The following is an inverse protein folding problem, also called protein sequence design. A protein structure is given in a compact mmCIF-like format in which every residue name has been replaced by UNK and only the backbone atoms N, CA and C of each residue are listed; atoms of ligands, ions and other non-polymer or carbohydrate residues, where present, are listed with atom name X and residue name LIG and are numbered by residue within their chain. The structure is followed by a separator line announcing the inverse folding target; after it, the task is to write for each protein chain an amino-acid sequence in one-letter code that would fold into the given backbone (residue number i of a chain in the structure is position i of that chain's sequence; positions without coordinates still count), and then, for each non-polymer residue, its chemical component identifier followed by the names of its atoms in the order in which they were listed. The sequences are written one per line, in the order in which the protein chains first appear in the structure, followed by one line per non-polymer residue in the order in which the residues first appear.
data_IF_999296748339
#
_entry.id   IF_999296748339
#
_cell.length_a   1.000
_cell.length_b   1.000
_cell.length_c   1.000
_cell.angle_alpha   90.00
_cell.angle_beta   90.00
_cell.angle_gamma   90.00
#
_symmetry.space_group_name_H-M   'P 1'
#
loop_
_entity.id
_entity.type
_entity.pdbx_description
1 polymer ?
#
# COMPACT_ATOMS: atom_id res chain seq x y z
N UNK A 1 -37.15 -4.15 -25.75
CA UNK A 1 -35.60 -3.79 -26.43
C UNK A 1 -34.86 -2.68 -25.76
N UNK A 2 -35.35 -1.63 -25.45
CA UNK A 2 -34.58 -0.13 -24.55
C UNK A 2 -33.82 -0.58 -23.70
N UNK A 3 -34.58 -1.50 -22.80
CA UNK A 3 -33.71 -1.80 -21.79
C UNK A 3 -32.69 -2.68 -22.17
N UNK A 4 -32.80 -3.83 -22.89
CA UNK A 4 -32.35 -4.68 -23.56
C UNK A 4 -30.57 -3.77 -24.27
N UNK A 5 -31.03 -2.64 -24.46
CA UNK A 5 -29.78 -1.85 -25.44
C UNK A 5 -28.93 -1.25 -24.30
N UNK A 6 -29.64 -0.44 -23.46
CA UNK A 6 -29.14 0.18 -21.94
C UNK A 6 -28.24 -0.72 -21.60
N UNK A 7 -28.45 -2.24 -20.87
CA UNK A 7 -27.95 -2.68 -20.33
C UNK A 7 -26.42 -3.54 -21.21
N UNK A 8 -26.47 -3.82 -22.32
CA UNK A 8 -25.30 -3.85 -23.49
C UNK A 8 -24.46 -2.93 -23.05
N UNK A 9 -24.76 -1.85 -23.17
CA UNK A 9 -23.86 -0.59 -23.32
C UNK A 9 -23.53 -0.27 -22.01
N UNK A 10 -24.21 -0.74 -20.88
CA UNK A 10 -23.61 -0.54 -19.36
C UNK A 10 -22.48 -1.38 -19.21
N UNK A 11 -22.75 -2.71 -19.74
CA UNK A 11 -21.45 -3.77 -19.56
C UNK A 11 -20.53 -3.62 -20.82
N UNK A 12 -20.54 -2.65 -21.90
CA UNK A 12 -19.65 -2.89 -22.76
C UNK A 12 -18.98 -1.41 -21.82
N UNK A 13 -19.22 -0.59 -21.12
CA UNK A 13 -18.12 0.48 -20.57
C UNK A 13 -17.95 0.06 -19.27
N UNK A 14 -18.66 -0.94 -19.02
CA UNK A 14 -18.20 -1.32 -17.97
C UNK A 14 -16.52 -2.17 -17.75
N UNK A 15 -16.46 -3.52 -19.18
CA UNK A 15 -15.63 -3.39 -19.78
C UNK A 15 -14.35 -3.21 -20.35
N UNK A 16 -14.71 -1.77 -20.93
CA UNK A 16 -13.73 -0.60 -21.30
C UNK A 16 -12.87 -0.07 -19.97
N UNK A 17 -13.99 0.26 -18.88
CA UNK A 17 -13.26 0.69 -17.87
C UNK A 17 -12.17 0.16 -17.27
N UNK A 18 -12.45 -1.35 -17.00
CA UNK A 18 -11.92 -2.50 -16.45
C UNK A 18 -10.26 -2.81 -17.27
N UNK A 19 -10.44 -2.44 -19.14
CA UNK A 19 -9.08 -2.94 -19.03
C UNK A 19 -8.35 -1.19 -19.16
N UNK A 20 -8.78 -0.47 -18.92
CA UNK A 20 -7.98 1.21 -19.00
C UNK A 20 -7.65 1.08 -17.26
N UNK A 21 -8.34 0.85 -16.43
CA UNK A 21 -7.94 0.78 -15.01
C UNK A 21 -7.10 -0.94 -14.62
N UNK A 22 -6.77 -1.26 -15.47
CA UNK A 22 -5.86 -2.83 -14.70
C UNK A 22 -6.80 -3.53 -13.71
N UNK A 23 -8.07 -3.54 -13.74
CA UNK A 23 -8.72 -4.24 -12.67
C UNK A 23 -8.93 -5.60 -13.24
N UNK A 24 -9.18 -6.58 -11.98
CA UNK A 24 -9.35 -7.66 -12.26
C UNK A 24 -10.80 -8.15 -13.02
N UNK A 25 -10.88 -8.76 -14.19
CA UNK A 25 -12.21 -9.21 -15.02
C UNK A 25 -13.36 -9.42 -14.08
N UNK A 26 -12.84 -10.01 -12.78
CA UNK A 26 -14.19 -10.05 -11.67
C UNK A 26 -14.92 -8.98 -11.36
N UNK A 27 -14.66 -7.57 -11.67
CA UNK A 27 -15.62 -6.37 -11.25
C UNK A 27 -16.45 -5.94 -12.94
N UNK A 28 -16.24 -6.71 -14.14
CA UNK A 28 -17.17 -6.82 -14.66
C UNK A 28 -18.55 -7.42 -14.66
N UNK A 29 -18.39 -8.59 -14.02
CA UNK A 29 -19.38 -9.50 -13.03
C UNK A 29 -20.11 -9.02 -11.99
N UNK A 30 -19.25 -8.76 -11.37
CA UNK A 30 -20.08 -7.38 -9.90
C UNK A 30 -20.72 -6.32 -10.95
N UNK A 31 -19.95 -5.43 -11.83
CA UNK A 31 -21.06 -4.55 -12.14
C UNK A 31 -22.36 -4.93 -12.95
N UNK A 32 -22.25 -6.40 -13.43
CA UNK A 32 -23.29 -7.04 -14.38
C UNK A 32 -24.48 -7.06 -13.23
N UNK A 33 -24.27 -7.46 -12.18
CA UNK A 33 -24.67 -7.99 -10.97
C UNK A 33 -25.48 -6.40 -10.23
N UNK A 34 -24.42 -5.73 -9.88
CA UNK A 34 -25.06 -4.35 -9.32
C UNK A 34 -24.57 -3.02 -10.36
N UNK A 35 -25.33 -2.36 -10.96
CA UNK A 35 -25.31 -1.25 -11.72
C UNK A 35 -24.57 -0.50 -11.02
N UNK A 36 -24.70 0.00 -9.64
CA UNK A 36 -23.97 0.46 -8.38
C UNK A 36 -22.37 0.88 -8.47
N UNK A 37 -22.07 -0.47 -9.08
CA UNK A 37 -20.43 -0.56 -8.72
C UNK A 37 -19.72 0.45 -10.08
N UNK A 38 -20.04 0.54 -11.13
CA UNK A 38 -19.65 1.62 -12.45
C UNK A 38 -19.62 2.93 -11.61
N UNK A 39 -20.29 3.23 -10.90
CA UNK A 39 -19.90 4.64 -10.30
C UNK A 39 -18.74 4.40 -9.48
N UNK A 40 -18.79 3.70 -8.50
CA UNK A 40 -17.83 3.42 -7.36
C UNK A 40 -16.67 2.99 -8.02
N UNK A 41 -16.12 2.36 -9.79
CA UNK A 41 -15.09 2.16 -10.36
C UNK A 41 -14.23 3.62 -10.37
N UNK A 42 -14.76 4.54 -10.55
CA UNK A 42 -13.79 6.15 -11.04
C UNK A 42 -14.14 6.40 -9.15
N UNK A 43 -14.23 6.06 -8.53
CA UNK A 43 -13.77 7.02 -7.54
C UNK A 43 -13.00 5.96 -6.13
N UNK A 44 -12.72 4.97 -6.70
CA UNK A 44 -12.06 3.82 -6.26
C UNK A 44 -10.22 4.34 -6.17
N UNK A 45 -9.92 5.27 -7.79
CA UNK A 45 -8.76 5.60 -8.54
C UNK A 45 -8.29 4.49 -9.75
N UNK A 46 -7.29 4.62 -10.03
CA UNK A 46 -6.48 3.61 -11.16
C UNK A 46 -5.53 3.60 -9.75
N UNK A 47 -6.06 2.13 -9.48
CA UNK A 47 -4.37 1.39 -8.81
C UNK A 47 -3.22 1.73 -9.18
N UNK A 48 -2.40 2.89 -8.91
CA UNK A 48 -1.25 3.46 -8.57
C UNK A 48 -0.29 2.51 -8.23
N UNK A 49 -0.10 1.28 -9.07
CA UNK A 49 1.16 0.25 -8.74
C UNK A 49 1.25 -0.47 -9.90
N UNK A 50 0.83 0.05 -10.69
CA UNK A 50 1.00 -0.47 -12.54
C UNK A 50 1.75 -0.16 -13.55
N UNK A 51 2.34 1.39 -13.30
CA UNK A 51 3.37 2.12 -13.78
C UNK A 51 5.03 1.89 -13.55
N UNK A 52 5.10 0.45 -14.28
CA UNK A 52 6.24 -0.64 -14.34
C UNK A 52 7.42 0.50 -13.95
N UNK A 53 7.00 1.68 -13.57
CA UNK A 53 8.55 2.38 -12.97
C UNK A 53 8.56 2.57 -11.11
N UNK A 54 9.70 2.53 -10.46
CA UNK A 54 9.65 3.32 -9.19
C UNK A 54 10.82 4.40 -9.42
N UNK A 55 10.77 5.41 -8.35
CA UNK A 55 11.74 6.24 -8.11
C UNK A 55 12.90 5.46 -7.62
N UNK A 56 14.08 5.82 -8.21
CA UNK A 56 15.53 5.53 -7.77
C UNK A 56 15.81 6.20 -6.56
N UNK A 57 16.23 5.07 -4.96
CA UNK A 57 16.26 5.87 -4.05
C UNK A 57 17.22 7.12 -4.00
N UNK A 58 18.40 7.01 -4.46
CA UNK A 58 19.84 7.93 -4.67
C UNK A 58 19.16 9.02 -5.28
N UNK A 59 19.21 8.74 -7.10
CA UNK A 59 19.00 10.11 -7.89
C UNK A 59 17.67 10.43 -8.03
N UNK A 60 16.45 9.47 -8.02
CA UNK A 60 15.22 9.76 -7.29
C UNK A 60 14.79 10.30 -9.24
N UNK A 61 15.49 9.48 -10.37
CA UNK A 61 15.10 9.44 -11.95
C UNK A 61 14.26 8.40 -11.93
N UNK A 62 13.05 8.21 -12.85
CA UNK A 62 12.19 6.89 -13.19
C UNK A 62 13.23 6.08 -13.75
N UNK A 63 13.05 5.01 -13.17
CA UNK A 63 13.70 3.75 -13.66
C UNK A 63 12.43 2.75 -13.50
N UNK A 64 12.67 1.61 -14.40
CA UNK A 64 11.65 0.26 -14.68
C UNK A 64 11.64 -0.38 -13.03
N UNK A 65 10.66 -0.52 -12.68
CA UNK A 65 10.51 -1.36 -11.47
C UNK A 65 11.23 -2.48 -11.33
N UNK A 66 11.57 -3.51 -11.92
CA UNK A 66 12.05 -5.12 -12.22
C UNK A 66 14.14 -4.51 -12.46
N UNK A 67 14.09 -3.20 -12.60
CA UNK A 67 15.37 -2.86 -12.43
C UNK A 67 16.62 -2.76 -11.06
N UNK A 68 17.15 -3.70 -10.85
CA UNK A 68 18.04 -4.40 -9.85
C UNK A 68 18.71 -3.06 -9.63
N UNK A 69 19.43 -2.22 -10.46
CA UNK A 69 20.40 -1.51 -10.51
C UNK A 69 19.77 -0.17 -11.69
N UNK A 70 20.31 1.22 -10.88
CA UNK A 70 19.92 1.88 -11.53
C UNK A 70 20.60 2.54 -13.04
N UNK A 71 20.38 2.51 -14.39
CA UNK A 71 21.36 3.10 -14.87
C UNK A 71 21.67 4.23 -15.03
N UNK A 72 21.15 5.30 -14.11
CA UNK A 72 21.52 6.85 -14.16
C UNK A 72 23.02 6.94 -12.94
N UNK A 73 22.75 6.16 -12.19
CA UNK A 73 23.54 6.23 -10.62
C UNK A 73 24.19 4.91 -10.49
N UNK A 74 23.74 3.94 -11.05
CA UNK A 74 24.33 2.28 -11.17
C UNK A 74 24.01 1.59 -9.17
N UNK A 75 23.08 2.64 -8.30
CA UNK A 75 23.13 2.17 -7.24
C UNK A 75 22.16 0.98 -7.31
N UNK A 76 22.17 -0.36 -6.25
CA UNK A 76 21.40 -0.85 -6.25
C UNK A 76 19.93 -1.02 -5.31
N UNK A 77 19.10 -1.10 -6.42
CA UNK A 77 17.23 -1.09 -6.20
C UNK A 77 16.56 -2.33 -5.71
N UNK A 78 17.64 -3.11 -5.04
CA UNK A 78 16.90 -4.41 -4.78
C UNK A 78 17.41 -4.46 -3.25
N UNK A 79 17.39 -3.68 -2.97
CA UNK A 79 17.68 -3.26 -1.10
C UNK A 79 15.86 -3.52 -0.93
N UNK A 80 15.68 -4.50 0.13
CA UNK A 80 14.04 -4.70 0.02
C UNK A 80 13.67 -3.54 0.68
N UNK A 81 12.53 -3.05 0.28
CA UNK A 81 11.86 -2.07 1.02
C UNK A 81 11.76 -2.19 2.19
N UNK A 82 12.40 -1.04 3.13
CA UNK A 82 12.52 -0.97 4.48
C UNK A 82 11.21 0.40 4.82
N UNK A 83 10.21 -0.48 4.90
CA UNK A 83 8.86 -0.37 4.69
C UNK A 83 7.94 -1.18 4.56
N UNK A 84 7.94 -1.79 5.61
CA UNK A 84 6.61 -2.60 6.03
C UNK A 84 6.86 -2.94 7.20
N UNK A 85 6.20 -2.64 8.19
CA UNK A 85 6.23 -1.75 9.86
C UNK A 85 6.89 -2.99 10.27
N UNK A 86 8.26 -2.60 11.21
CA UNK A 86 9.13 -3.67 11.96
C UNK A 86 8.11 -3.80 13.25
N UNK A 87 7.28 -4.35 13.41
CA UNK A 87 6.44 -4.90 14.47
C UNK A 87 7.55 -4.54 15.73
N UNK A 88 7.69 -3.19 16.31
CA UNK A 88 8.09 -3.26 17.62
C UNK A 88 8.32 -4.30 18.81
N UNK A 89 9.12 -4.81 18.54
CA UNK A 89 9.02 -6.07 20.07
C UNK A 89 9.24 -4.73 21.14
N UNK A 90 7.95 -4.17 21.47
CA UNK A 90 8.55 -3.61 22.98
C UNK A 90 8.86 -4.19 23.96
N UNK A 91 10.00 -4.81 24.23
CA UNK A 91 10.36 -5.41 25.78
C UNK A 91 10.34 -4.68 26.70
N UNK A 92 8.98 -4.94 27.78
CA UNK A 92 8.20 -3.82 28.80
C UNK A 92 9.45 -4.68 29.72
N UNK A 93 9.77 -3.34 30.94
CA UNK A 93 10.74 -3.86 31.97
C UNK A 93 9.82 -3.42 33.14
N UNK A 94 9.45 -4.28 34.31
CA UNK A 94 9.04 -3.71 35.38
C UNK A 94 9.94 -2.96 36.01
N UNK A 95 9.57 -1.85 36.62
CA UNK A 95 10.35 -1.05 37.70
C UNK A 95 10.40 -1.87 38.80
N UNK A 96 11.58 -1.59 39.35
CA UNK A 96 11.44 -2.74 40.83
C UNK A 96 11.48 -1.86 42.08
N UNK A 97 11.18 -0.42 41.60
CA UNK A 97 10.59 0.66 43.24
C UNK A 97 9.01 0.77 42.97
N UNK A 98 8.78 1.20 41.51
CA UNK A 98 7.03 1.51 41.69
C UNK A 98 6.39 0.35 40.81
N UNK A 99 7.03 -0.84 40.56
CA UNK A 99 6.27 -1.51 39.26
C UNK A 99 5.55 -0.86 38.28
N UNK A 100 5.50 0.20 37.33
CA UNK A 100 5.13 0.56 36.46
C UNK A 100 6.10 0.26 35.60
N UNK A 101 5.30 -0.23 34.29
CA UNK A 101 5.70 -1.18 33.29
C UNK A 101 6.19 -0.06 32.61
N UNK A 102 7.77 -0.52 32.04
CA UNK A 102 8.40 0.54 31.38
C UNK A 102 8.45 0.32 30.25
N UNK A 103 10.00 0.76 28.90
CA UNK A 103 10.35 0.25 27.86
C UNK A 103 11.41 0.02 27.97
N UNK A 104 12.09 -1.22 27.50
CA UNK A 104 13.20 -1.48 28.02
C UNK A 104 14.14 -0.53 27.54
N UNK A 105 14.14 0.44 26.52
CA UNK A 105 14.82 1.52 25.97
C UNK A 105 15.04 2.76 27.29
N UNK A 106 14.23 2.35 28.76
CA UNK A 106 14.07 3.94 29.12
C UNK A 106 15.35 3.89 29.84
N UNK A 107 16.12 4.87 30.00
CA UNK A 107 16.86 5.15 31.07
C UNK A 107 17.16 5.28 32.54
N UNK A 108 15.40 5.98 32.47
CA UNK A 108 14.81 6.19 33.67
C UNK A 108 13.42 5.73 33.71
N UNK A 109 12.58 5.26 34.89
CA UNK A 109 11.50 5.14 35.42
C UNK A 109 10.63 6.43 35.18
N UNK A 110 9.14 6.23 33.91
CA UNK A 110 9.15 7.58 33.73
C UNK A 110 7.89 7.73 34.99
N UNK A 111 7.51 6.89 36.10
CA UNK A 111 6.68 6.98 37.13
C UNK A 111 7.49 7.56 38.44
N UNK A 112 8.50 6.67 38.57
CA UNK A 112 9.42 7.31 39.72
C UNK A 112 10.67 7.84 40.03
N UNK A 113 11.13 7.90 38.56
CA UNK A 113 11.95 8.94 38.02
C UNK A 113 13.34 7.45 38.30
N UNK A 114 13.52 6.31 39.16
CA UNK A 114 14.40 5.49 39.11
C UNK A 114 15.22 4.80 37.94
N UNK A 115 16.50 5.41 37.97
CA UNK A 115 17.45 4.78 36.67
C UNK A 115 17.31 2.94 36.60
N UNK A 116 17.40 2.60 35.42
CA UNK A 116 16.61 1.43 35.00
C UNK A 116 18.21 1.45 34.46
N UNK A 117 19.03 0.23 35.30
CA UNK A 117 20.68 -0.07 35.24
C UNK A 117 20.60 -1.21 34.05
#
# INVERSE_FOLDING_TARGET
MIMFVLWIICVATAAYLVKQYRRSFWWVLLVAILPIAVIVLPMLGRREGLGGYKKCSECRELIKYDAGICPHCHSDQNAEPKGSKKGIVITTIICPKCKSVNTSDSKTCYNCGKKMA
#
